data_IF_226206270705
#
_entry.id   IF_226206270705
#
_cell.length_a   1.000
_cell.length_b   1.000
_cell.length_c   1.000
_cell.angle_alpha   90.00
_cell.angle_beta   90.00
_cell.angle_gamma   90.00
#
_symmetry.space_group_name_H-M   'P 1'
#
loop_
_entity.id
_entity.type
_entity.pdbx_description
1 polymer ?
#
# COMPACT_ATOMS: atom_id res chain seq x y z
N UNK A 1 -24.47 3.76 2.97
CA UNK A 1 -23.14 2.93 3.90
C UNK A 1 -22.21 3.61 4.67
N UNK A 2 -20.98 4.25 3.62
CA UNK A 2 -19.99 5.23 4.30
C UNK A 2 -21.17 6.58 5.63
N UNK A 3 -21.72 6.72 5.01
CA UNK A 3 -22.65 8.08 5.86
C UNK A 3 -23.11 7.51 7.21
N UNK A 4 -23.57 6.17 7.23
CA UNK A 4 -24.20 5.64 8.14
C UNK A 4 -23.40 5.27 9.25
N UNK A 5 -21.95 4.85 8.95
CA UNK A 5 -20.64 4.19 10.06
C UNK A 5 -20.32 5.70 10.44
N UNK A 6 -20.40 6.81 10.20
CA UNK A 6 -19.80 7.71 10.81
C UNK A 6 -20.44 8.27 11.80
N UNK A 7 -21.66 7.63 11.99
CA UNK A 7 -22.71 7.88 12.97
C UNK A 7 -21.91 7.76 14.13
N UNK A 8 -22.00 5.68 14.22
CA UNK A 8 -21.93 4.91 15.14
C UNK A 8 -20.47 4.86 15.86
N UNK A 9 -19.47 5.51 15.36
CA UNK A 9 -17.80 5.48 15.05
C UNK A 9 -17.70 6.87 15.88
N UNK A 10 -17.20 7.20 17.11
CA UNK A 10 -16.38 7.89 18.21
C UNK A 10 -15.61 9.22 17.22
N UNK A 11 -14.95 8.10 17.09
CA UNK A 11 -13.63 9.14 15.94
C UNK A 11 -14.76 9.82 14.71
N UNK A 12 -14.44 10.90 14.03
CA UNK A 12 -14.99 11.28 13.15
C UNK A 12 -13.75 12.08 11.89
N UNK A 13 -13.25 12.02 12.31
CA UNK A 13 -11.49 12.56 11.94
C UNK A 13 -10.65 11.04 11.09
N UNK A 14 -10.39 10.96 9.74
CA UNK A 14 -9.75 9.89 9.45
C UNK A 14 -9.29 10.57 8.11
N UNK A 15 -7.59 9.90 7.75
CA UNK A 15 -7.10 10.23 6.81
C UNK A 15 -7.20 9.06 5.44
N UNK A 16 -8.15 9.97 4.56
CA UNK A 16 -8.50 8.58 3.64
C UNK A 16 -8.00 9.17 2.32
N UNK A 17 -7.39 8.12 1.57
CA UNK A 17 -6.49 8.54 0.61
C UNK A 17 -7.77 8.00 -0.32
N UNK A 18 -8.27 8.82 -1.61
CA UNK A 18 -9.39 9.02 -2.33
C UNK A 18 -9.09 8.85 -3.64
N UNK A 19 -7.81 8.98 -4.30
CA UNK A 19 -7.81 9.22 -5.39
C UNK A 19 -6.42 8.18 -5.94
N UNK A 20 -5.90 7.12 -5.31
CA UNK A 20 -5.35 5.96 -5.53
C UNK A 20 -5.65 5.05 -6.56
N UNK A 21 -4.42 5.35 -7.60
CA UNK A 21 -4.90 4.11 -8.41
C UNK A 21 -4.14 2.96 -8.79
N UNK A 22 -4.28 2.19 -7.92
CA UNK A 22 -3.26 1.06 -8.06
C UNK A 22 -2.68 0.38 -9.77
N UNK A 23 -3.68 0.39 -10.40
CA UNK A 23 -3.66 -0.34 -12.18
C UNK A 23 -2.73 0.98 -12.54
N UNK A 24 -2.74 2.17 -12.56
CA UNK A 24 -1.47 3.47 -12.94
C UNK A 24 -0.35 2.96 -12.67
N UNK A 25 -0.21 2.95 -11.27
CA UNK A 25 1.06 2.80 -10.61
C UNK A 25 2.22 1.09 -10.81
N UNK A 26 1.34 0.59 -10.53
CA UNK A 26 1.60 -0.96 -10.26
C UNK A 26 1.75 -2.31 -11.80
N UNK A 27 0.34 -1.52 -12.74
CA UNK A 27 0.04 -2.45 -13.78
C UNK A 27 -0.87 -3.47 -13.26
N UNK A 28 -2.26 -3.36 -13.68
CA UNK A 28 -3.48 -4.08 -13.58
C UNK A 28 -2.60 -5.56 -12.87
N UNK A 29 -2.09 -6.11 -13.56
CA UNK A 29 -1.67 -7.59 -12.70
C UNK A 29 -1.48 -7.66 -11.89
N UNK A 30 -0.43 -6.69 -11.13
CA UNK A 30 0.24 -6.55 -9.50
C UNK A 30 -0.85 -6.11 -8.85
N UNK A 31 -1.55 -5.37 -9.22
CA UNK A 31 -2.55 -4.31 -8.74
C UNK A 31 -3.69 -5.35 -8.32
N UNK A 32 -4.04 -6.27 -9.02
CA UNK A 32 -5.07 -7.31 -8.67
C UNK A 32 -4.42 -8.25 -7.55
N UNK A 33 -3.27 -8.55 -7.68
CA UNK A 33 -2.80 -9.68 -6.87
C UNK A 33 -2.27 -9.49 -5.76
N UNK A 34 -1.88 -8.06 -5.41
CA UNK A 34 -1.53 -7.26 -4.16
C UNK A 34 -2.96 -6.70 -3.49
N UNK A 35 -2.59 -6.88 -2.43
CA UNK A 35 -3.33 -6.01 -0.90
C UNK A 35 -3.51 -4.83 -0.62
N UNK A 36 -4.41 -3.79 -0.54
CA UNK A 36 -4.32 -2.28 -0.98
C UNK A 36 -3.30 -1.60 0.31
N UNK A 37 -2.82 -2.66 0.93
CA UNK A 37 -2.00 -1.84 2.14
C UNK A 37 -0.34 -2.40 1.19
N UNK A 38 -0.29 -3.03 0.45
CA UNK A 38 1.02 -3.31 -0.01
C UNK A 38 1.11 -2.84 -1.23
N UNK A 39 0.17 -2.41 -2.32
CA UNK A 39 0.24 -1.65 -3.07
C UNK A 39 0.50 -0.23 -2.36
N UNK A 40 0.43 0.28 -1.48
CA UNK A 40 0.69 1.62 -1.10
C UNK A 40 2.18 1.46 -0.72
N UNK A 41 2.78 0.67 -0.03
CA UNK A 41 4.05 -0.10 0.02
C UNK A 41 4.84 0.64 -0.80
N UNK A 42 4.39 0.23 -1.68
CA UNK A 42 5.28 -0.20 -3.31
C UNK A 42 5.23 0.96 -4.52
N UNK A 43 3.94 1.71 -4.22
CA UNK A 43 4.06 3.05 -4.43
C UNK A 43 4.76 3.99 -3.84
N UNK A 44 4.56 3.72 -2.36
CA UNK A 44 5.58 4.76 -1.77
C UNK A 44 7.18 4.93 -1.86
N UNK A 45 7.46 3.12 -1.74
CA UNK A 45 8.82 2.90 -2.15
C UNK A 45 9.16 3.18 -3.36
N UNK A 46 8.65 3.27 -4.86
CA UNK A 46 8.90 3.68 -5.85
C UNK A 46 8.93 5.16 -6.18
N UNK A 47 7.84 6.04 -5.24
CA UNK A 47 8.64 7.66 -4.88
C UNK A 47 9.32 7.99 -4.08
N UNK A 48 9.92 6.86 -2.99
CA UNK A 48 10.90 7.44 -2.16
C UNK A 48 12.42 7.06 -3.43
N UNK A 49 12.28 6.38 -3.77
CA UNK A 49 13.51 5.64 -4.94
C UNK A 49 13.93 6.71 -5.98
N UNK A 50 12.96 7.47 -6.77
CA UNK A 50 12.82 8.27 -7.30
C UNK A 50 13.03 9.64 -6.91
N UNK A 51 12.89 9.83 -5.58
CA UNK A 51 13.18 11.35 -5.22
C UNK A 51 14.72 10.95 -4.23
N UNK A 52 15.11 10.13 -4.72
CA UNK A 52 16.61 9.88 -3.63
C UNK A 52 17.76 9.91 -4.77
N UNK A 53 17.27 10.38 -5.98
CA UNK A 53 18.39 10.38 -6.98
C UNK A 53 19.40 9.08 -7.05
N UNK A 54 19.10 7.73 -6.32
CA UNK A 54 20.24 6.88 -6.48
C UNK A 54 20.43 6.33 -8.02
N UNK A 55 21.78 6.90 -8.01
CA UNK A 55 22.01 5.85 -9.51
C UNK A 55 22.16 4.00 -9.20
N UNK A 56 21.26 3.96 -9.30
CA UNK A 56 21.19 2.17 -8.86
C UNK A 56 22.37 1.13 -9.53
N UNK A 57 22.81 1.51 -10.84
CA UNK A 57 24.14 1.04 -11.78
C UNK A 57 25.26 1.31 -11.00
N UNK A 58 25.43 2.19 -10.30
CA UNK A 58 26.84 2.58 -9.78
C UNK A 58 26.87 2.76 -7.73
N UNK A 59 25.36 1.85 -7.59
CA UNK A 59 25.10 1.47 -6.28
C UNK A 59 26.14 -0.25 -6.15
N UNK A 60 26.55 -0.17 -4.88
CA UNK A 60 27.61 -1.32 -4.44
C UNK A 60 26.43 -2.17 -4.28
N UNK A 61 26.13 -3.12 -4.60
CA UNK A 61 24.77 -4.57 -4.52
C UNK A 61 25.34 -5.20 -3.60
N UNK A 62 26.25 -5.83 -3.14
CA UNK A 62 26.44 -5.89 -1.97
C UNK A 62 26.39 -5.40 -0.30
N UNK A 63 26.17 -3.59 -0.69
CA UNK A 63 25.72 -2.78 0.99
C UNK A 63 24.22 -2.45 0.28
N UNK A 64 23.56 -2.78 -1.01
CA UNK A 64 22.13 -2.78 -1.03
C UNK A 64 20.98 -3.25 -0.46
N UNK A 65 20.49 -3.05 0.37
CA UNK A 65 19.74 -3.81 1.50
C UNK A 65 18.06 -3.06 1.30
N UNK A 66 17.48 -4.74 1.39
CA UNK A 66 15.75 -4.13 1.53
C UNK A 66 15.17 -4.46 2.52
N UNK A 67 14.86 -3.85 3.69
CA UNK A 67 13.75 -4.27 5.02
C UNK A 67 12.73 -3.85 5.03
N UNK A 68 11.65 -4.39 4.62
CA UNK A 68 10.29 -4.76 5.23
C UNK A 68 9.51 -4.93 6.17
N UNK A 69 8.82 -4.10 6.76
CA UNK A 69 7.85 -4.12 8.09
C UNK A 69 6.90 -3.80 8.32
N UNK A 70 5.97 -4.60 8.85
CA UNK A 70 4.06 -4.04 9.15
C UNK A 70 4.61 -4.44 10.93
N UNK A 71 3.44 -3.21 10.99
CA UNK A 71 3.11 -3.27 12.59
C UNK A 71 2.08 -4.51 12.91
N UNK A 72 0.96 -4.42 12.24
CA UNK A 72 -0.52 -5.20 12.20
C UNK A 72 -0.46 -6.23 10.87
N UNK A 73 0.19 -5.73 9.98
CA UNK A 73 -0.37 -6.52 8.68
C UNK A 73 -1.93 -6.28 8.01
N UNK A 74 -1.99 -6.78 7.42
CA UNK A 74 -3.14 -7.27 6.27
C UNK A 74 -3.97 -8.06 7.18
N UNK A 75 -5.20 -7.09 7.63
CA UNK A 75 -5.84 -8.40 8.58
C UNK A 75 -7.17 -8.59 7.08
N UNK A 76 -6.90 -8.38 6.02
CA UNK A 76 -8.04 -8.44 5.14
C UNK A 76 -8.24 -9.26 4.22
N UNK A 77 -7.26 -10.47 4.18
CA UNK A 77 -7.15 -11.58 3.63
C UNK A 77 -8.35 -12.71 4.06
N UNK A 78 -8.53 -12.83 5.17
CA UNK A 78 -9.30 -13.68 5.87
C UNK A 78 -11.02 -13.15 5.97
N UNK A 79 -11.12 -12.42 5.28
CA UNK A 79 -12.71 -11.42 5.65
C UNK A 79 -13.84 -12.32 4.21
N UNK A 80 -13.38 -12.45 3.11
CA UNK A 80 -13.63 -12.37 1.94
C UNK A 80 -13.98 -13.98 1.71
N UNK A 81 -13.85 -15.44 2.70
CA UNK A 81 -14.24 -16.55 2.39
C UNK A 81 -15.00 -17.20 3.43
N UNK A 82 -15.87 -16.44 3.91
CA UNK A 82 -16.87 -16.96 4.76
C UNK A 82 -18.30 -15.91 4.17
N UNK A 83 -18.83 -15.48 2.75
CA UNK A 83 -19.49 -15.05 2.29
C UNK A 83 -19.81 -15.79 0.82
N UNK A 84 -19.40 -17.06 0.95
CA UNK A 84 -20.03 -17.91 0.10
C UNK A 84 -20.46 -19.20 0.74
#
# INVERSE_FOLDING_TARGET
>A
MILLIQLIIKQKIAGIVRDFDADEILGRKEAKRLDRFSQFALAAAEQALKNSQLQLDQVDLERLGVYVGSGIGESNRLLIMSMY
#
